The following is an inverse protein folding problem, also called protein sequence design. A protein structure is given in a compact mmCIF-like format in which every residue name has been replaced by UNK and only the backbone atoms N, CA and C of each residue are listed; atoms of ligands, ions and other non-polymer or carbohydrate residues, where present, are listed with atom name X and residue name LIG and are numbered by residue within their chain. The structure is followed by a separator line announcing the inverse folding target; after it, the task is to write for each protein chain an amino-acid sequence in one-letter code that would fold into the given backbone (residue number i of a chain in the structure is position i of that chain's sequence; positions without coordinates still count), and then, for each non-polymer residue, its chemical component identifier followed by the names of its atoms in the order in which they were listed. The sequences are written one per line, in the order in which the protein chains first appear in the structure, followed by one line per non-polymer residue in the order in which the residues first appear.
data_IF_492831259864
#
_entry.id   IF_492831259864
#
_cell.length_a   1.000
_cell.length_b   1.000
_cell.length_c   1.000
_cell.angle_alpha   90.00
_cell.angle_beta   90.00
_cell.angle_gamma   90.00
#
_symmetry.space_group_name_H-M   'P 1'
#
loop_
_entity.id
_entity.type
_entity.pdbx_description
1 polymer ?
#
# COMPACT_ATOMS: atom_id res chain seq x y z
N UNK A 1 -43.64 -44.50 -20.04
CA UNK A 1 -42.16 -44.04 -20.08
C UNK A 1 -41.65 -43.35 -18.87
N UNK A 2 -40.56 -44.15 -18.31
CA UNK A 2 -40.18 -43.58 -16.78
C UNK A 2 -39.19 -42.64 -17.37
N UNK A 3 -38.98 -41.55 -16.75
CA UNK A 3 -38.04 -40.12 -17.27
C UNK A 3 -37.38 -39.74 -15.74
N UNK A 4 -35.89 -40.73 -15.84
CA UNK A 4 -35.19 -40.64 -14.93
C UNK A 4 -34.22 -39.34 -14.85
N UNK A 5 -34.60 -38.13 -13.92
CA UNK A 5 -33.59 -37.05 -13.55
C UNK A 5 -32.05 -37.54 -13.35
N UNK A 6 -31.22 -37.52 -13.90
CA UNK A 6 -30.24 -37.47 -13.61
C UNK A 6 -29.86 -36.36 -12.73
N UNK A 7 -29.16 -36.28 -11.57
CA UNK A 7 -28.56 -34.93 -10.65
C UNK A 7 -26.83 -35.12 -11.15
N UNK A 8 -26.65 -34.03 -11.89
CA UNK A 8 -25.04 -34.27 -12.32
C UNK A 8 -24.50 -33.02 -11.18
N UNK A 9 -23.57 -33.90 -9.80
CA UNK A 9 -22.92 -32.69 -8.90
C UNK A 9 -21.62 -32.25 -9.32
N UNK A 10 -21.63 -31.01 -9.89
CA UNK A 10 -20.37 -30.30 -10.12
C UNK A 10 -19.80 -30.38 -8.80
N UNK A 11 -18.30 -30.73 -8.76
CA UNK A 11 -17.51 -30.82 -7.99
C UNK A 11 -16.93 -29.42 -8.48
N UNK A 12 -17.01 -28.17 -7.72
CA UNK A 12 -16.29 -27.26 -8.05
C UNK A 12 -15.34 -27.22 -7.06
N UNK A 13 -13.78 -27.52 -7.32
CA UNK A 13 -12.88 -27.68 -6.37
C UNK A 13 -12.40 -26.18 -6.89
N UNK A 14 -12.74 -25.45 -5.42
CA UNK A 14 -11.58 -24.11 -5.07
C UNK A 14 -10.35 -24.60 -4.47
N UNK A 15 -9.23 -24.20 -4.92
CA UNK A 15 -8.39 -24.03 -4.81
C UNK A 15 -8.17 -22.76 -4.07
N UNK A 16 -8.11 -23.27 -2.90
CA UNK A 16 -7.71 -22.13 -1.39
C UNK A 16 -6.22 -21.95 -1.80
N UNK A 17 -5.49 -20.86 -2.33
CA UNK A 17 -4.46 -20.85 -2.39
C UNK A 17 -3.98 -19.75 -1.43
N UNK A 18 -2.98 -20.98 -0.42
CA UNK A 18 -2.37 -19.89 0.62
C UNK A 18 -1.42 -18.72 0.39
N UNK A 19 -0.97 -18.22 1.34
CA UNK A 19 0.34 -17.33 1.01
C UNK A 19 1.19 -17.91 0.48
N UNK A 20 1.95 -17.33 -0.52
CA UNK A 20 2.65 -18.52 -1.57
C UNK A 20 4.09 -18.83 -0.70
N UNK A 21 4.29 -17.32 -0.21
CA UNK A 21 5.66 -17.25 0.33
C UNK A 21 6.25 -17.01 1.84
N UNK A 22 6.85 -18.15 2.89
CA UNK A 22 7.29 -17.95 4.24
C UNK A 22 8.88 -17.60 4.18
N UNK A 23 9.62 -17.19 5.29
CA UNK A 23 11.02 -16.31 4.88
C UNK A 23 11.13 -17.35 6.60
N UNK A 24 12.32 -18.32 6.72
CA UNK A 24 13.11 -18.35 8.14
C UNK A 24 14.47 -18.64 8.01
N UNK A 25 15.03 -18.75 9.33
CA UNK A 25 16.64 -18.70 9.39
C UNK A 25 16.49 -19.98 10.09
N UNK A 26 17.61 -21.36 9.39
CA UNK A 26 17.57 -22.49 10.10
C UNK A 26 18.76 -22.70 11.09
N UNK A 27 18.66 -23.62 11.84
CA UNK A 27 20.01 -24.05 12.75
C UNK A 27 21.14 -23.79 12.17
N UNK A 28 21.46 -23.51 11.09
CA UNK A 28 22.40 -23.20 10.27
C UNK A 28 22.98 -21.63 10.63
N UNK A 29 22.14 -20.91 10.50
CA UNK A 29 21.88 -19.45 10.48
C UNK A 29 21.67 -19.00 9.30
N UNK A 30 21.31 -20.01 8.31
CA UNK A 30 21.29 -19.50 6.78
C UNK A 30 19.67 -18.99 6.78
N UNK A 31 19.46 -18.05 5.74
CA UNK A 31 18.02 -18.02 5.29
C UNK A 31 17.34 -18.60 4.36
N UNK A 32 16.29 -18.93 4.91
CA UNK A 32 15.74 -19.58 3.77
C UNK A 32 14.35 -19.20 3.10
N UNK A 33 13.53 -18.81 1.94
CA UNK A 33 12.76 -18.61 1.35
C UNK A 33 11.94 -19.98 1.19
N UNK A 34 10.80 -20.26 1.74
CA UNK A 34 9.88 -20.95 0.94
C UNK A 34 8.94 -20.31 -0.07
N UNK A 35 8.91 -21.03 -0.76
CA UNK A 35 7.77 -20.74 -2.18
C UNK A 35 6.99 -21.78 -2.86
N UNK A 36 5.67 -22.09 -2.79
CA UNK A 36 5.05 -22.98 -3.13
C UNK A 36 5.11 -23.95 -3.21
N UNK A 37 6.13 -24.69 -2.10
CA UNK A 37 6.41 -26.02 -2.10
C UNK A 37 8.20 -26.44 -2.08
N UNK A 38 8.62 -24.85 -2.55
CA UNK A 38 10.12 -25.32 -2.94
C UNK A 38 11.08 -24.10 -1.87
N UNK A 39 11.93 -24.74 -1.10
CA UNK A 39 12.39 -24.27 -0.35
C UNK A 39 14.28 -23.54 -0.48
N UNK A 40 14.50 -22.62 -0.84
CA UNK A 40 15.67 -22.46 -1.44
C UNK A 40 16.23 -21.59 -0.14
N UNK A 41 17.97 -21.90 -0.04
CA UNK A 41 18.70 -21.08 0.83
C UNK A 41 18.94 -19.62 0.17
N UNK A 42 18.46 -18.58 0.28
CA UNK A 42 19.00 -16.95 -0.16
C UNK A 42 19.80 -16.87 0.30
N UNK A 43 20.53 -17.22 1.61
CA UNK A 43 21.46 -16.62 2.12
C UNK A 43 22.49 -17.21 2.83
N UNK A 44 23.37 -17.23 3.38
CA UNK A 44 24.52 -18.41 4.17
C UNK A 44 24.10 -17.25 5.48
N UNK A 45 23.47 -16.70 5.90
CA UNK A 45 23.82 -15.78 7.09
C UNK A 45 22.71 -14.94 7.09
N UNK A 46 21.93 -14.97 9.04
CA UNK A 46 20.80 -14.25 8.68
C UNK A 46 20.57 -12.57 8.05
N UNK A 47 19.31 -12.24 7.67
CA UNK A 47 19.23 -10.92 7.56
C UNK A 47 19.08 -10.11 8.28
N UNK A 48 19.68 -8.88 8.24
CA UNK A 48 19.24 -7.81 9.31
C UNK A 48 17.45 -7.72 9.57
N UNK A 49 16.70 -7.49 8.55
CA UNK A 49 15.50 -7.48 8.57
C UNK A 49 14.69 -8.06 7.31
N UNK A 50 13.78 -8.71 7.61
CA UNK A 50 12.94 -9.18 6.52
C UNK A 50 11.19 -8.76 6.62
N UNK A 51 10.26 -8.64 4.79
CA UNK A 51 8.91 -8.58 5.49
C UNK A 51 8.88 -9.51 3.89
N UNK A 52 7.76 -9.95 4.38
CA UNK A 52 6.96 -11.09 3.68
C UNK A 52 5.83 -10.44 2.95
N UNK A 53 5.60 -10.10 1.73
CA UNK A 53 4.46 -9.92 0.85
C UNK A 53 4.00 -11.51 -0.21
N UNK A 54 2.58 -11.30 -0.96
CA UNK A 54 2.61 -11.86 -1.40
C UNK A 54 2.77 -12.35 -2.89
N UNK A 55 3.87 -11.48 -3.19
CA UNK A 55 4.66 -11.70 -4.65
C UNK A 55 5.79 -11.28 -4.12
N UNK A 56 6.26 -11.57 -3.26
CA UNK A 56 7.88 -11.16 -3.33
C UNK A 56 8.10 -11.55 -1.38
N UNK A 57 9.43 -11.59 -1.04
CA UNK A 57 10.07 -11.13 0.12
C UNK A 57 11.03 -10.75 0.35
N UNK A 58 10.99 -9.23 0.30
CA UNK A 58 12.19 -8.38 0.35
C UNK A 58 13.14 -8.25 2.05
N UNK A 59 13.92 -8.17 1.72
CA UNK A 59 14.97 -8.53 2.72
C UNK A 59 16.35 -7.59 2.50
N UNK A 60 16.71 -7.22 3.96
CA UNK A 60 18.49 -6.73 4.43
C UNK A 60 19.14 -7.40 4.62
N UNK A 61 20.21 -8.13 3.89
CA UNK A 61 21.42 -9.11 4.15
C UNK A 61 22.36 -8.49 5.36
N UNK A 62 22.99 -9.45 5.70
CA UNK A 62 24.19 -8.88 6.86
C UNK A 62 24.97 -7.71 6.36
N UNK A 63 25.59 -7.49 5.25
CA UNK A 63 25.72 -6.56 4.69
C UNK A 63 25.12 -4.92 4.79
N UNK A 64 23.79 -5.70 4.81
CA UNK A 64 22.70 -4.29 4.27
C UNK A 64 22.62 -3.97 3.14
N UNK A 65 23.02 -5.04 2.36
CA UNK A 65 22.27 -4.85 0.62
C UNK A 65 20.78 -5.13 0.54
N UNK A 66 20.35 -4.32 -0.10
CA UNK A 66 18.60 -4.74 -0.09
C UNK A 66 18.16 -5.36 -1.56
N UNK A 67 17.63 -6.93 -0.95
CA UNK A 67 17.39 -7.63 -2.12
C UNK A 67 16.04 -8.14 -1.90
N UNK A 68 15.79 -8.57 -3.06
CA UNK A 68 14.03 -9.18 -3.11
C UNK A 68 13.99 -10.54 -3.62
N UNK A 69 13.64 -11.39 -3.10
CA UNK A 69 13.49 -12.74 -4.10
C UNK A 69 12.10 -12.87 -4.26
N UNK A 70 11.89 -13.29 -5.73
CA UNK A 70 10.61 -13.43 -6.61
C UNK A 70 10.97 -14.52 -7.63
N UNK A 71 9.86 -14.98 -7.56
CA UNK A 71 9.99 -15.91 -9.12
C UNK A 71 10.97 -16.80 -8.75
N UNK A 72 11.36 -17.53 -7.59
CA UNK A 72 12.55 -18.49 -7.41
C UNK A 72 13.76 -17.95 -7.42
N UNK A 73 13.95 -16.57 -7.68
CA UNK A 73 15.47 -15.78 -8.30
C UNK A 73 15.68 -14.89 -6.78
N UNK A 74 16.73 -14.68 -6.46
CA UNK A 74 17.03 -13.30 -5.55
C UNK A 74 17.56 -12.65 -6.50
N UNK A 75 17.09 -11.21 -6.28
CA UNK A 75 17.20 -9.97 -7.21
C UNK A 75 18.04 -8.58 -6.05
N UNK A 76 19.35 -8.68 -6.57
CA UNK A 76 19.70 -7.36 -5.38
C UNK A 76 19.50 -6.09 -6.25
N UNK A 77 18.33 -5.20 -5.68
CA UNK A 77 17.86 -4.07 -5.60
C UNK A 77 18.47 -2.42 -5.68
N UNK A 78 19.68 -2.53 -4.55
CA UNK A 78 20.73 -1.56 -4.77
C UNK A 78 21.30 -2.13 -3.72
N UNK A 79 22.88 -1.85 -3.65
CA UNK A 79 23.85 -1.54 -2.91
C UNK A 79 23.86 -0.10 -2.04
N UNK A 80 22.92 0.30 -2.53
CA UNK A 80 22.82 1.78 -1.08
C UNK A 80 22.56 1.18 0.16
N UNK A 81 22.57 2.28 1.23
CA UNK A 81 22.19 2.10 2.55
C UNK A 81 20.43 2.18 2.50
N UNK A 82 20.15 1.45 2.65
CA UNK A 82 18.78 1.54 2.65
C UNK A 82 18.35 1.15 4.20
N UNK A 83 17.36 2.12 4.41
CA UNK A 83 17.17 2.58 5.75
C UNK A 83 16.07 1.94 6.33
N UNK A 84 15.12 1.96 5.35
CA UNK A 84 13.58 1.40 5.65
C UNK A 84 13.07 0.71 4.31
N UNK A 85 12.18 0.01 4.69
CA UNK A 85 11.41 -0.84 3.45
C UNK A 85 9.96 -1.03 3.81
N UNK A 86 8.63 -1.50 3.08
CA UNK A 86 7.55 -1.87 3.70
C UNK A 86 7.23 -2.90 2.38
N UNK A 87 6.13 -3.28 2.62
CA UNK A 87 6.05 -4.63 1.62
C UNK A 87 4.58 -4.93 1.64
N UNK A 88 3.56 -4.30 0.47
CA UNK A 88 2.10 -4.79 0.98
C UNK A 88 2.73 -6.04 -0.30
N UNK A 89 1.68 -5.96 -0.57
CA UNK A 89 1.15 -7.49 -1.75
C UNK A 89 1.53 -7.27 -3.21
N UNK A 90 1.14 -5.91 -3.74
CA UNK A 90 1.37 -5.84 -5.06
C UNK A 90 3.09 -4.83 -4.94
N UNK A 91 3.35 -3.97 -3.90
CA UNK A 91 3.97 -3.02 -4.17
C UNK A 91 5.49 -3.29 -3.13
N UNK A 92 6.32 -3.21 -3.42
CA UNK A 92 7.54 -2.82 -2.22
C UNK A 92 8.40 -1.74 -2.32
N UNK A 93 7.88 -0.85 -0.98
CA UNK A 93 8.21 0.63 -0.84
C UNK A 93 10.00 0.80 -0.22
N UNK A 94 10.77 1.25 -1.06
CA UNK A 94 12.41 1.41 0.09
C UNK A 94 12.60 2.61 -0.21
N UNK A 95 13.43 2.66 1.49
CA UNK A 95 13.69 3.94 1.47
C UNK A 95 15.52 3.77 1.24
N UNK A 96 16.20 4.70 0.45
CA UNK A 96 17.45 5.05 0.88
C UNK A 96 17.97 6.52 1.36
N UNK A 97 18.51 6.88 2.31
CA UNK A 97 18.61 8.36 2.88
C UNK A 97 16.96 9.17 2.81
N UNK A 98 16.92 9.73 1.96
CA UNK A 98 16.18 10.07 1.95
C UNK A 98 15.25 10.28 0.20
N UNK A 99 15.40 9.05 -0.74
CA UNK A 99 14.85 8.53 -1.53
C UNK A 99 14.02 7.48 -1.37
N UNK A 100 13.03 7.52 -1.83
CA UNK A 100 12.64 6.77 -2.01
C UNK A 100 11.71 6.27 -3.41
N UNK A 101 11.88 4.66 -3.54
CA UNK A 101 11.39 4.36 -4.29
C UNK A 101 10.30 2.79 -4.45
N UNK A 102 9.84 2.72 -5.62
CA UNK A 102 8.50 1.13 -5.68
C UNK A 102 8.95 0.23 -6.43
N UNK A 103 9.06 -0.54 -5.88
CA UNK A 103 8.79 -2.28 -7.04
C UNK A 103 7.23 -2.35 -7.24
N UNK A 104 7.33 -2.34 -8.52
CA UNK A 104 5.82 -2.60 -9.24
C UNK A 104 6.06 -3.55 -9.79
N UNK A 105 5.94 -5.01 -10.09
CA UNK A 105 6.35 -6.06 -10.94
C UNK A 105 7.98 -6.15 -10.72
N UNK A 106 8.46 -5.77 -12.04
CA UNK A 106 9.99 -5.86 -11.92
C UNK A 106 10.63 -4.81 -12.27
N UNK A 107 9.57 -3.42 -12.34
CA UNK A 107 10.35 -2.33 -12.50
C UNK A 107 10.48 -1.59 -11.48
N UNK A 108 11.48 -1.24 -10.99
CA UNK A 108 11.83 -0.10 -10.06
C UNK A 108 11.71 1.52 -10.25
N UNK A 109 10.62 2.30 -9.63
CA UNK A 109 10.53 3.69 -10.12
C UNK A 109 10.76 3.92 -8.69
N UNK A 110 11.32 4.97 -9.21
CA UNK A 110 12.41 6.52 -8.44
C UNK A 110 10.85 7.38 -8.26
N UNK A 111 10.21 7.19 -7.04
CA UNK A 111 9.08 8.44 -6.68
C UNK A 111 9.60 9.66 -6.16
N UNK A 112 10.75 9.80 -5.50
CA UNK A 112 11.15 11.06 -4.73
C UNK A 112 12.76 10.79 -4.35
N UNK A 113 13.58 12.12 -4.51
CA UNK A 113 15.36 11.82 -4.50
C UNK A 113 15.00 12.66 -2.92
N UNK A 114 13.87 13.12 -2.50
CA UNK A 114 13.97 13.92 -1.34
C UNK A 114 12.28 13.92 -0.68
N UNK A 115 12.18 12.49 -0.03
CA UNK A 115 11.17 12.62 0.72
C UNK A 115 10.63 12.00 2.19
N UNK A 116 10.13 12.99 3.31
CA UNK A 116 10.25 12.19 4.89
C UNK A 116 8.60 11.70 4.85
N UNK A 117 7.78 11.79 4.15
CA UNK A 117 6.47 11.63 4.46
C UNK A 117 5.72 10.91 3.20
N UNK A 118 5.39 9.90 3.43
CA UNK A 118 4.99 8.94 2.39
C UNK A 118 3.66 7.80 3.35
N UNK A 119 2.77 7.25 2.45
CA UNK A 119 2.20 6.15 2.91
C UNK A 119 1.72 5.23 1.94
N UNK A 120 2.26 4.47 1.97
CA UNK A 120 2.05 2.77 1.35
C UNK A 120 1.01 2.34 1.47
N UNK A 121 -0.10 1.95 0.47
CA UNK A 121 -1.10 0.76 0.08
C UNK A 121 -0.62 -0.70 -0.14
N UNK A 122 -1.87 -1.50 -0.91
CA UNK A 122 -1.25 -2.07 -1.27
C UNK A 122 -0.73 -1.94 -2.93
N UNK A 123 -1.95 -1.15 -3.81
CA UNK A 123 -1.50 -0.28 -5.67
C UNK A 123 -0.68 0.91 -5.19
N UNK A 124 -1.13 1.74 -4.26
CA UNK A 124 -1.14 3.17 -4.01
C UNK A 124 -0.20 3.58 -3.28
N UNK A 125 0.58 4.18 -3.29
CA UNK A 125 1.50 5.33 -2.47
C UNK A 125 1.51 7.01 -2.54
N UNK A 126 1.08 7.56 -1.44
CA UNK A 126 0.80 8.43 -1.64
C UNK A 126 2.19 8.87 -0.77
N UNK A 127 3.22 10.32 -1.78
CA UNK A 127 4.32 10.83 -0.86
C UNK A 127 4.29 12.33 -1.23
N UNK A 128 5.28 12.97 -0.19
CA UNK A 128 5.91 14.44 -0.55
C UNK A 128 6.53 15.08 -1.20
N UNK A 129 7.01 15.40 -2.51
CA UNK A 129 8.64 15.75 -2.76
C UNK A 129 8.90 16.63 -1.94
N UNK A 130 9.76 16.85 -1.57
CA UNK A 130 10.30 18.13 -1.04
C UNK A 130 10.71 18.99 -1.84
N UNK A 131 11.61 18.12 -2.95
CA UNK A 131 12.32 19.29 -4.06
C UNK A 131 11.51 19.77 -4.86
N UNK A 132 10.22 19.24 -5.17
CA UNK A 132 9.48 19.86 -5.87
C UNK A 132 8.32 20.69 -5.37
N UNK A 133 8.66 20.38 -3.85
CA UNK A 133 6.83 21.23 -2.86
C UNK A 133 5.63 20.28 -3.50
N UNK A 134 5.53 19.27 -4.15
CA UNK A 134 4.34 18.83 -4.45
C UNK A 134 3.85 17.66 -3.64
N UNK A 135 2.74 17.44 -3.31
CA UNK A 135 2.36 16.18 -3.03
C UNK A 135 1.43 15.34 -4.11
N UNK A 136 2.05 14.02 -4.29
CA UNK A 136 2.00 12.96 -5.56
C UNK A 136 0.94 11.79 -4.94
N UNK A 137 0.56 11.50 -5.78
CA UNK A 137 0.04 9.38 -6.04
C UNK A 137 0.85 9.15 -6.62
N UNK A 138 1.50 7.60 -6.18
CA UNK A 138 1.38 6.76 -7.58
C UNK A 138 0.90 5.63 -7.43
N UNK A 139 0.81 5.20 -8.74
CA UNK A 139 -0.43 4.15 -9.19
C UNK A 139 -0.32 3.55 -10.96
N UNK A 140 -0.27 2.01 -10.94
CA UNK A 140 0.33 1.50 -12.24
C UNK A 140 1.30 2.46 -12.73
N UNK A 141 2.40 2.89 -12.20
CA UNK A 141 3.42 2.72 -13.19
C UNK A 141 3.54 4.05 -13.56
N UNK A 142 2.31 5.12 -12.32
CA UNK A 142 2.14 6.56 -13.34
C UNK A 142 2.13 7.54 -11.53
N UNK A 143 3.09 8.43 -12.04
CA UNK A 143 2.94 9.36 -10.47
C UNK A 143 1.90 10.80 -11.05
N UNK A 144 0.77 10.89 -10.02
CA UNK A 144 -0.02 11.97 -10.03
C UNK A 144 0.54 12.98 -9.19
N UNK A 145 0.59 14.39 -10.08
CA UNK A 145 0.53 15.29 -8.79
C UNK A 145 -0.64 15.65 -8.52
N UNK A 146 -1.08 15.68 -6.96
CA UNK A 146 -2.30 15.91 -6.23
C UNK A 146 -2.52 17.48 -5.87
N UNK A 147 -1.57 18.02 -5.43
CA UNK A 147 -1.52 19.35 -4.93
C UNK A 147 -0.35 19.71 -5.21
N UNK A 148 -0.04 21.11 -5.36
CA UNK A 148 1.28 21.90 -5.74
C UNK A 148 1.66 22.73 -4.13
N UNK A 149 2.70 23.50 -4.49
CA UNK A 149 3.05 24.32 -2.81
C UNK A 149 2.43 24.49 -1.49
N UNK A 150 2.74 23.12 -1.34
CA UNK A 150 2.26 22.87 0.00
C UNK A 150 3.67 23.13 1.16
N UNK A 151 3.83 24.10 1.59
CA UNK A 151 4.55 24.77 2.51
C UNK A 151 3.91 23.36 3.97
N UNK A 152 4.43 22.49 4.25
CA UNK A 152 4.02 21.43 4.91
C UNK A 152 5.40 21.88 5.88
N UNK A 153 4.95 22.85 6.69
CA UNK A 153 5.76 23.24 8.08
C UNK A 153 5.27 22.26 9.18
N UNK A 154 5.67 21.70 9.91
CA UNK A 154 5.59 20.60 10.59
C UNK A 154 3.86 21.11 11.93
N UNK A 155 3.67 22.29 11.74
CA UNK A 155 2.63 23.03 12.44
C UNK A 155 1.20 23.07 12.09
N UNK A 156 1.11 23.06 10.76
CA UNK A 156 -0.27 23.15 10.17
C UNK A 156 -1.03 22.37 9.58
N UNK A 157 0.23 21.10 8.83
CA UNK A 157 -0.29 19.62 8.19
C UNK A 157 0.61 18.60 9.02
N UNK A 158 -0.29 18.05 10.13
CA UNK A 158 0.29 16.91 10.36
C UNK A 158 -0.09 15.83 9.38
N UNK A 159 0.78 14.94 8.49
CA UNK A 159 0.79 14.00 7.28
C UNK A 159 -0.14 12.53 7.78
N UNK A 160 0.44 12.31 9.31
CA UNK A 160 -0.63 11.08 9.87
C UNK A 160 -2.22 11.17 9.95
N UNK A 161 -2.19 12.70 10.39
CA UNK A 161 -4.18 12.99 10.56
C UNK A 161 -4.43 13.31 9.27
N UNK A 162 -3.73 13.93 8.44
CA UNK A 162 -4.37 14.40 7.17
C UNK A 162 -4.15 13.43 6.20
N UNK A 163 -3.56 12.48 5.53
CA UNK A 163 -3.45 11.25 4.97
C UNK A 163 -3.47 10.03 5.62
N UNK A 164 -4.13 9.45 4.26
CA UNK A 164 -4.47 8.03 4.79
C UNK A 164 -4.31 6.81 3.39
N UNK A 165 -4.20 5.79 3.32
CA UNK A 165 -4.23 5.06 2.40
C UNK A 165 -4.41 3.49 2.50
N UNK A 166 -4.96 2.89 1.88
CA UNK A 166 -5.61 1.56 1.94
C UNK A 166 -5.20 0.78 0.53
N UNK A 167 -5.59 -0.57 0.46
CA UNK A 167 -4.98 -1.31 -0.97
C UNK A 167 -4.74 -0.63 -1.67
N UNK A 168 -5.89 -0.16 -2.65
CA UNK A 168 -6.49 0.84 -3.58
C UNK A 168 -6.84 2.17 -3.89
N UNK A 169 -6.91 2.94 -2.47
CA UNK A 169 -7.41 3.57 -2.42
C UNK A 169 -6.32 5.31 -1.22
N UNK A 170 -6.64 6.22 -1.50
CA UNK A 170 -6.02 7.23 -0.83
C UNK A 170 -6.93 7.88 -0.63
N UNK A 171 -6.88 8.75 0.40
CA UNK A 171 -7.87 10.01 0.63
C UNK A 171 -6.40 10.97 1.88
N UNK A 172 -7.18 12.52 1.60
CA UNK A 172 -6.46 13.16 2.41
C UNK A 172 -7.30 14.73 2.57
N UNK A 173 -6.97 15.27 3.46
CA UNK A 173 -7.51 16.82 3.36
C UNK A 173 -6.52 17.92 3.25
N UNK A 174 -6.14 18.71 2.36
CA UNK A 174 -5.29 19.33 2.05
C UNK A 174 -6.03 20.95 3.10
N UNK A 175 -4.77 21.61 2.72
CA UNK A 175 -4.81 23.14 3.58
C UNK A 175 -5.87 23.68 3.67
N UNK A 176 -6.75 23.74 2.58
CA UNK A 176 -7.81 24.41 2.25
C UNK A 176 -9.20 23.45 3.62
N UNK A 177 -8.65 22.69 3.95
CA UNK A 177 -9.86 22.03 4.16
C UNK A 177 -10.73 20.96 3.06
N UNK A 178 -10.24 20.71 2.26
CA UNK A 178 -10.90 20.17 1.65
C UNK A 178 -10.57 18.23 1.58
N UNK A 179 -11.18 17.16 2.15
CA UNK A 179 -11.44 16.48 1.94
C UNK A 179 -11.65 15.72 0.55
N UNK A 180 -10.03 15.18 -0.15
CA UNK A 180 -10.06 14.39 -1.60
C UNK A 180 -9.53 13.40 -1.33
N UNK A 181 -10.19 12.68 -2.43
CA UNK A 181 -10.11 11.28 -2.50
C UNK A 181 -9.01 10.97 -3.93
N UNK A 182 -8.00 10.06 -3.93
CA UNK A 182 -7.27 9.34 -4.92
C UNK A 182 -7.67 8.13 -4.90
N UNK A 183 -8.20 7.37 -6.29
CA UNK A 183 -8.61 6.35 -6.51
C UNK A 183 -8.89 6.21 -8.05
N UNK A 184 -8.12 4.98 -8.43
CA UNK A 184 -7.97 4.52 -9.91
C UNK A 184 -7.61 5.66 -10.66
N UNK A 185 -6.28 5.83 -10.21
CA UNK A 185 -5.53 7.34 -10.92
C UNK A 185 -5.74 8.49 -10.73
N UNK A 186 -6.97 8.59 -10.34
CA UNK A 186 -8.24 10.18 -10.89
C UNK A 186 -8.03 11.18 -8.75
N UNK A 187 -8.11 12.26 -8.97
CA UNK A 187 -8.13 12.69 -7.87
C UNK A 187 -9.59 13.52 -7.60
N UNK A 188 -10.22 13.00 -6.83
CA UNK A 188 -11.82 13.83 -6.56
C UNK A 188 -11.93 14.70 -5.31
N UNK A 189 -12.66 16.15 -5.36
CA UNK A 189 -12.83 16.49 -4.16
C UNK A 189 -14.37 15.70 -3.84
N UNK A 190 -14.53 15.15 -2.44
CA UNK A 190 -15.16 14.56 -1.84
C UNK A 190 -16.30 16.04 -1.13
N UNK A 191 -15.38 16.77 -0.43
CA UNK A 191 -16.17 17.41 0.83
C UNK A 191 -15.62 19.04 0.64
N UNK A 192 -15.90 20.31 0.44
CA UNK A 192 -15.01 21.50 0.18
C UNK A 192 -14.80 22.02 1.53
N UNK A 193 -15.21 21.12 2.53
CA UNK A 193 -14.93 21.84 3.53
C UNK A 193 -14.57 20.88 4.93
N UNK A 194 -13.95 21.18 5.97
CA UNK A 194 -12.90 20.06 7.01
C UNK A 194 -14.06 19.05 7.41
N UNK A 195 -14.27 18.22 6.79
CA UNK A 195 -14.48 16.89 7.65
C UNK A 195 -14.12 16.68 9.25
N UNK A 196 -15.66 15.88 9.93
CA UNK A 196 -14.51 15.58 11.01
C UNK A 196 -13.83 15.03 11.15
N UNK A 197 -13.81 13.42 10.71
CA UNK A 197 -13.23 12.39 10.92
C UNK A 197 -13.40 11.61 9.00
N UNK A 198 -12.25 10.85 8.55
CA UNK A 198 -12.24 10.10 7.91
C UNK A 198 -11.69 8.43 7.96
N UNK A 199 -12.20 7.41 7.33
CA UNK A 199 -11.08 6.41 7.10
C UNK A 199 -11.07 5.35 5.86
N UNK A 200 -10.11 5.19 5.84
CA UNK A 200 -10.07 4.48 4.44
C UNK A 200 -9.61 2.55 4.65
N UNK A 201 -10.34 1.60 3.71
CA UNK A 201 -10.41 0.76 3.95
C UNK A 201 -10.34 -0.39 2.60
N UNK A 202 -9.54 -0.96 2.31
CA UNK A 202 -9.38 -1.68 0.61
C UNK A 202 -9.48 -0.61 -0.67
N UNK A 203 -10.71 -0.45 -0.56
CA UNK A 203 -11.46 0.42 -1.89
C UNK A 203 -12.25 1.66 -1.71
N UNK A 204 -12.85 1.96 -0.42
CA UNK A 204 -13.67 2.64 0.32
C UNK A 204 -13.11 3.62 1.46
N UNK A 205 -13.72 5.15 1.15
CA UNK A 205 -13.32 5.89 2.40
C UNK A 205 -14.86 6.04 2.76
N UNK A 206 -14.77 5.86 4.35
CA UNK A 206 -15.97 6.50 5.15
C UNK A 206 -15.74 7.80 6.25
N UNK A 207 -16.32 8.54 6.21
CA UNK A 207 -15.96 10.05 6.72
C UNK A 207 -17.52 10.21 7.35
N UNK A 208 -17.16 11.23 8.77
CA UNK A 208 -18.10 12.13 8.84
C UNK A 208 -17.84 13.31 8.47
N UNK A 209 -19.11 14.31 7.87
CA UNK A 209 -18.92 15.17 7.29
C UNK A 209 -19.16 16.53 8.39
N UNK A 210 -19.18 17.93 7.59
CA UNK A 210 -19.20 18.89 8.95
C UNK A 210 -20.86 19.30 9.50
N UNK A 211 -21.63 18.31 8.53
CA UNK A 211 -22.93 18.97 9.36
C UNK A 211 -23.23 17.16 9.84
N UNK A 212 -22.43 16.35 10.62
CA UNK A 212 -22.71 15.08 11.28
C UNK A 212 -23.54 14.04 10.31
N UNK A 213 -22.90 14.15 9.14
CA UNK A 213 -23.85 13.27 8.34
C UNK A 213 -22.48 12.03 8.52
N UNK A 214 -22.83 10.88 8.12
CA UNK A 214 -22.03 9.71 7.68
C UNK A 214 -22.20 9.13 6.11
N UNK A 215 -20.90 9.23 5.41
CA UNK A 215 -20.91 9.04 4.03
C UNK A 215 -20.22 7.99 3.83
N UNK A 216 -20.01 7.32 2.67
CA UNK A 216 -19.26 6.41 2.04
C UNK A 216 -19.23 6.44 0.80
N UNK A 217 -17.63 6.97 0.38
CA UNK A 217 -17.01 6.83 -1.14
C UNK A 217 -17.03 5.24 -1.50
N UNK A 218 -17.57 4.83 -2.31
CA UNK A 218 -17.08 3.65 -2.99
C UNK A 218 -17.33 3.50 -4.13
N UNK A 219 -16.60 2.80 -5.50
CA UNK A 219 -16.50 2.81 -6.51
C UNK A 219 -16.70 4.25 -7.49
N UNK A 220 -16.30 5.15 -7.18
CA UNK A 220 -16.30 6.60 -7.74
C UNK A 220 -17.46 7.83 -7.04
N UNK A 221 -18.24 7.12 -6.75
CA UNK A 221 -19.45 7.69 -6.05
C UNK A 221 -19.50 7.81 -4.41
N UNK A 222 -20.38 8.80 -3.89
CA UNK A 222 -20.24 9.41 -2.69
C UNK A 222 -21.74 9.15 -2.12
N UNK A 223 -22.03 8.22 -1.07
CA UNK A 223 -23.23 7.91 -0.72
C UNK A 223 -23.18 8.54 0.77
N UNK A 224 -24.97 9.08 1.41
CA UNK A 224 -24.96 9.42 2.95
C UNK A 224 -25.60 8.39 3.25
N UNK A 225 -25.12 7.76 3.87
CA UNK A 225 -25.52 6.28 4.90
C UNK A 225 -26.48 6.79 5.96
N UNK A 226 -25.80 7.73 6.88
CA UNK A 226 -26.96 7.91 7.57
C UNK A 226 -27.04 9.50 8.14
N UNK A 227 -27.97 10.20 8.37
CA UNK A 227 -27.82 11.36 8.55
C UNK A 227 -27.42 11.81 9.90
N UNK A 228 -26.87 11.11 10.92
CA UNK A 228 -26.21 11.03 12.11
C UNK A 228 -24.41 10.29 12.09
N UNK A 229 -23.74 10.87 12.47
CA UNK A 229 -22.13 10.12 13.07
C UNK A 229 -22.49 8.78 13.84
N UNK A 230 -21.73 7.87 13.20
CA UNK A 230 -21.79 6.44 13.78
C UNK A 230 -21.04 6.27 15.29
N UNK A 231 -21.00 5.96 16.24
CA UNK A 231 -20.20 6.29 17.48
C UNK A 231 -18.71 6.17 17.04
N UNK A 232 -18.80 5.21 16.28
CA UNK A 232 -17.14 4.13 15.67
C UNK A 232 -17.21 4.18 13.85
N UNK A 233 -16.53 4.02 13.38
CA UNK A 233 -16.30 3.74 11.99
C UNK A 233 -14.04 2.75 11.57
N UNK A 234 -14.38 1.78 11.10
CA UNK A 234 -12.66 1.58 11.14
C UNK A 234 -12.65 1.36 9.30
N UNK A 235 -11.56 1.46 8.73
CA UNK A 235 -10.78 1.04 7.35
C UNK A 235 -10.27 -0.48 7.83
N UNK A 236 -9.94 -0.92 6.99
CA UNK A 236 -9.18 -2.09 7.23
C UNK A 236 -8.15 -2.29 5.62
#
# INVERSE_FOLDING_TARGET
MRMTFIFLLLNIQFSIFAQPFSAYTDLRQRFNVFDNGVVSSVEGLPPIDFKIGRTAVAYLDNQRVFKVFKDGMVNTVNDMMTSQFAVSDNLILYKSSNIISVIDGSDVVLLSRLCERYALGDSVVLFYDINRSSFNAYYQGKITELETFLNITDDDFSFDKNVKVSDNIGAYINYNGELKVFFNGESQVLESQRVQNFQVGRNMLAYVDINNMFKIFYNGHTFTIDPFAPKKFYGR
#
